data_IF_165576797444
#
_entry.id   IF_165576797444
#
_cell.length_a   1.000
_cell.length_b   1.000
_cell.length_c   1.000
_cell.angle_alpha   90.00
_cell.angle_beta   90.00
_cell.angle_gamma   90.00
#
_symmetry.space_group_name_H-M   'P 1'
#
loop_
_entity.id
_entity.type
_entity.pdbx_description
1 polymer ?
#
# COMPACT_ATOMS: atom_id res chain seq x y z
N UNK A 1 5.95 15.11 10.50
CA UNK A 1 7.23 15.78 9.87
C UNK A 1 8.60 14.61 9.89
N UNK A 2 8.86 14.32 8.70
CA UNK A 2 10.12 13.55 8.43
C UNK A 2 11.20 14.46 9.69
N UNK A 3 12.04 13.12 9.53
CA UNK A 3 13.30 13.49 10.46
C UNK A 3 14.58 14.40 8.96
N UNK A 4 14.50 14.21 8.00
CA UNK A 4 14.82 15.60 7.21
C UNK A 4 14.41 16.93 7.24
N UNK A 5 12.99 16.85 7.64
CA UNK A 5 12.60 18.33 7.47
C UNK A 5 12.71 18.50 8.87
N UNK A 6 12.93 17.75 9.79
CA UNK A 6 13.16 18.85 11.23
C UNK A 6 14.78 19.07 10.81
N UNK A 7 15.56 18.37 10.27
CA UNK A 7 17.04 18.86 9.91
C UNK A 7 17.20 20.35 9.02
N UNK A 8 16.63 20.19 8.22
CA UNK A 8 16.30 21.58 7.24
C UNK A 8 15.76 22.78 8.24
N UNK A 9 14.82 22.55 8.88
CA UNK A 9 14.24 23.41 9.99
C UNK A 9 15.70 24.15 10.65
N UNK A 10 16.06 23.31 11.57
CA UNK A 10 17.32 23.30 12.73
C UNK A 10 18.22 24.20 11.36
N UNK A 11 18.82 23.89 10.27
CA UNK A 11 19.60 24.05 9.21
C UNK A 11 19.60 25.93 9.14
N UNK A 12 18.66 26.16 8.90
CA UNK A 12 17.77 27.30 8.78
C UNK A 12 18.16 28.29 9.49
N UNK A 13 17.24 27.69 11.00
CA UNK A 13 17.23 28.04 12.07
C UNK A 13 19.17 28.62 12.58
N UNK A 14 19.78 27.55 12.84
CA UNK A 14 21.22 27.76 12.95
C UNK A 14 22.04 29.22 12.08
N UNK A 15 21.46 28.85 10.56
CA UNK A 15 22.21 29.71 9.58
C UNK A 15 21.69 31.34 9.90
N UNK A 16 20.86 31.54 10.27
CA UNK A 16 20.26 32.67 10.67
C UNK A 16 20.30 33.41 12.10
N UNK A 17 20.45 32.77 12.90
CA UNK A 17 21.19 33.16 14.04
C UNK A 17 22.87 33.27 13.57
N UNK A 18 23.38 32.61 12.74
CA UNK A 18 24.92 33.12 12.45
C UNK A 18 24.92 34.19 12.03
N UNK A 19 24.29 34.43 11.09
CA UNK A 19 23.88 36.23 10.54
C UNK A 19 23.64 36.98 10.67
N UNK A 20 22.66 37.26 11.99
CA UNK A 20 22.24 37.94 13.22
C UNK A 20 23.43 37.91 14.19
N UNK A 21 24.34 37.05 14.64
CA UNK A 21 25.53 37.22 15.04
C UNK A 21 26.29 38.14 14.46
N UNK A 22 26.60 37.71 13.45
CA UNK A 22 27.76 38.46 12.26
C UNK A 22 27.61 39.57 12.20
N UNK A 23 25.85 40.02 11.96
CA UNK A 23 25.94 41.49 11.57
C UNK A 23 26.01 42.86 12.99
N UNK A 24 25.64 41.90 14.59
CA UNK A 24 25.57 42.72 15.58
C UNK A 24 27.21 42.66 15.87
N UNK A 25 28.04 41.93 15.55
CA UNK A 25 29.21 41.85 15.64
C UNK A 25 30.25 43.13 14.71
N UNK A 26 29.40 43.23 13.53
CA UNK A 26 30.26 44.18 13.19
C UNK A 26 29.54 45.84 13.53
N UNK A 27 28.33 45.94 14.14
CA UNK A 27 27.97 47.09 14.45
C UNK A 27 28.97 47.48 15.52
N UNK A 28 29.04 46.16 16.77
CA UNK A 28 29.79 46.73 17.63
C UNK A 28 31.47 46.99 17.24
N UNK A 29 31.72 46.24 16.27
CA UNK A 29 33.03 46.70 15.81
C UNK A 29 33.33 48.07 15.43
N UNK A 30 32.50 48.71 15.10
CA UNK A 30 32.05 49.84 14.26
C UNK A 30 31.87 50.67 15.47
N UNK A 31 31.37 50.79 16.19
CA UNK A 31 31.28 51.64 17.46
C UNK A 31 32.10 51.62 18.43
N UNK A 32 32.82 50.78 18.48
CA UNK A 32 34.12 50.20 19.52
C UNK A 32 35.65 51.18 18.86
N UNK A 33 35.02 51.70 17.38
CA UNK A 33 36.53 52.07 16.51
C UNK A 33 37.31 51.13 16.46
N UNK A 34 36.88 50.19 16.15
CA UNK A 34 38.08 48.68 15.56
C UNK A 34 37.87 47.91 16.97
N UNK A 35 38.48 48.03 18.14
CA UNK A 35 38.72 47.80 19.27
C UNK A 35 37.60 46.43 19.30
N UNK A 36 38.59 45.00 19.87
CA UNK A 36 37.69 44.09 20.26
C UNK A 36 37.06 43.51 21.38
N UNK A 37 36.14 43.84 21.90
CA UNK A 37 35.80 43.69 23.22
C UNK A 37 35.34 42.22 24.05
N UNK A 38 35.57 42.32 25.18
CA UNK A 38 35.14 40.85 25.46
C UNK A 38 34.03 40.39 24.96
N UNK A 39 32.87 40.74 25.02
CA UNK A 39 31.68 40.87 24.13
C UNK A 39 31.83 40.15 22.97
N UNK A 40 31.71 40.92 22.07
CA UNK A 40 32.47 40.37 20.66
C UNK A 40 33.24 39.21 20.29
N UNK A 41 34.19 39.03 21.17
CA UNK A 41 34.49 37.42 21.29
C UNK A 41 33.91 36.25 21.21
N UNK A 42 32.76 36.49 22.36
CA UNK A 42 31.85 35.80 22.61
C UNK A 42 31.00 35.60 21.17
N UNK A 43 30.57 36.47 20.79
CA UNK A 43 29.54 36.76 19.20
C UNK A 43 30.33 36.26 18.50
N UNK A 44 31.73 36.24 17.97
CA UNK A 44 32.40 35.36 17.96
C UNK A 44 32.36 34.30 18.05
N UNK A 45 32.89 33.69 18.82
CA UNK A 45 33.02 32.29 18.75
C UNK A 45 31.08 31.50 18.83
N UNK A 46 30.15 32.29 19.14
CA UNK A 46 29.28 31.39 18.77
C UNK A 46 28.07 31.73 17.49
N UNK A 47 29.24 32.54 16.88
CA UNK A 47 28.66 33.06 15.48
C UNK A 47 29.45 31.47 13.95
N UNK A 48 30.64 31.40 14.34
CA UNK A 48 31.54 30.30 14.33
C UNK A 48 30.92 28.99 14.82
N UNK A 49 30.97 28.57 16.13
CA UNK A 49 29.58 27.20 16.78
C UNK A 49 28.90 26.79 15.52
N UNK A 50 27.74 28.21 15.34
CA UNK A 50 26.51 28.38 14.45
C UNK A 50 26.94 27.93 13.37
N UNK A 51 28.00 28.15 12.50
CA UNK A 51 28.33 27.66 11.17
C UNK A 51 28.63 26.31 11.05
N UNK A 52 29.46 26.28 12.18
CA UNK A 52 29.85 24.77 11.73
C UNK A 52 28.81 23.79 11.83
N UNK A 53 28.15 23.91 12.86
CA UNK A 53 27.09 23.04 13.40
C UNK A 53 26.12 23.24 12.01
N UNK A 54 25.96 24.18 11.50
CA UNK A 54 24.82 24.21 10.07
C UNK A 54 25.39 23.75 9.41
N UNK A 55 27.18 23.12 8.74
CA UNK A 55 27.66 22.79 7.82
C UNK A 55 27.33 21.40 7.77
N UNK A 56 27.44 20.85 9.21
CA UNK A 56 27.62 19.24 9.71
C UNK A 56 25.82 19.07 9.50
N UNK A 57 25.03 20.00 9.46
CA UNK A 57 23.67 19.78 9.13
C UNK A 57 23.47 19.48 7.95
N UNK A 58 23.93 20.00 6.91
CA UNK A 58 23.99 20.15 5.52
C UNK A 58 24.43 19.23 4.97
N UNK A 59 25.45 18.44 5.68
CA UNK A 59 26.11 16.80 5.43
C UNK A 59 25.23 15.84 5.92
N UNK A 60 24.73 16.26 6.63
CA UNK A 60 23.62 15.04 7.12
C UNK A 60 22.13 14.62 6.62
N UNK A 61 22.22 16.39 5.43
CA UNK A 61 20.71 16.67 4.92
C UNK A 61 21.06 15.67 3.99
N UNK A 62 22.26 16.07 3.23
CA UNK A 62 22.95 15.40 1.60
C UNK A 62 23.05 13.91 1.85
N UNK A 63 23.57 13.21 3.28
CA UNK A 63 23.69 11.89 2.98
C UNK A 63 22.47 11.26 2.90
N UNK A 64 21.41 12.15 3.99
CA UNK A 64 20.33 11.08 3.81
C UNK A 64 19.01 11.08 2.61
N UNK A 65 19.42 11.99 2.05
CA UNK A 65 18.52 12.54 0.33
C UNK A 65 19.03 11.26 -0.68
N UNK A 66 20.79 11.32 -0.84
CA UNK A 66 20.99 10.02 -1.40
C UNK A 66 20.63 8.84 -1.21
N UNK A 67 20.38 8.70 0.10
CA UNK A 67 19.61 7.67 0.91
C UNK A 67 18.07 7.28 0.22
N UNK A 68 17.18 7.91 0.19
CA UNK A 68 16.14 8.05 -0.11
C UNK A 68 15.69 7.60 -0.84
N UNK A 69 15.78 7.64 -2.43
CA UNK A 69 15.80 7.02 -3.56
C UNK A 69 15.60 5.06 -3.40
N UNK A 70 17.30 5.16 -2.67
CA UNK A 70 17.54 3.71 -2.53
C UNK A 70 16.39 2.77 -1.70
N UNK A 71 16.24 3.53 -0.79
CA UNK A 71 15.30 2.63 0.15
C UNK A 71 13.81 3.09 0.15
N UNK A 72 13.90 4.03 -1.29
CA UNK A 72 11.99 3.98 -1.68
C UNK A 72 12.01 2.43 -2.93
N UNK A 73 12.80 2.40 -3.84
CA UNK A 73 13.19 1.11 -4.52
C UNK A 73 12.80 0.16 -3.54
N UNK A 74 14.24 -0.18 -2.55
CA UNK A 74 14.22 -1.39 -1.80
C UNK A 74 12.86 -1.63 -1.20
N UNK A 75 11.99 -0.91 -0.58
CA UNK A 75 10.70 -0.77 -0.23
C UNK A 75 9.40 -1.22 -1.10
N UNK A 76 9.86 -0.55 -2.79
CA UNK A 76 9.21 -0.65 -3.97
C UNK A 76 8.92 -2.56 -3.73
N UNK A 77 10.55 -2.68 -3.97
CA UNK A 77 11.05 -4.28 -4.51
C UNK A 77 10.34 -5.29 -3.32
N UNK A 78 10.20 -5.04 -2.23
CA UNK A 78 9.61 -5.80 -0.98
C UNK A 78 8.13 -5.43 -0.98
N UNK A 79 7.84 -4.68 -1.06
CA UNK A 79 6.17 -4.60 -1.31
C UNK A 79 5.39 -4.82 -2.55
N UNK A 80 6.60 -5.12 -3.47
CA UNK A 80 5.66 -6.05 -4.39
C UNK A 80 5.85 -7.90 -4.10
N UNK A 81 6.83 -8.08 -3.77
CA UNK A 81 6.97 -9.28 -3.86
C UNK A 81 5.95 -9.74 -2.45
N UNK A 82 5.84 -9.15 -1.71
CA UNK A 82 4.85 -9.80 -0.59
C UNK A 82 3.40 -9.74 -1.14
N UNK A 83 3.23 -8.65 -2.25
CA UNK A 83 1.55 -8.81 -2.77
C UNK A 83 1.49 -10.05 -3.62
N UNK A 84 2.91 -10.19 -4.54
CA UNK A 84 2.56 -11.33 -5.34
C UNK A 84 2.40 -12.86 -4.34
N UNK A 85 3.24 -12.55 -3.33
CA UNK A 85 3.20 -14.03 -2.64
C UNK A 85 1.81 -14.26 -2.04
N UNK A 86 1.75 -12.97 -1.38
CA UNK A 86 0.27 -13.09 -1.15
C UNK A 86 -1.35 -13.53 -1.77
N UNK A 87 -0.70 -12.86 -3.22
CA UNK A 87 -2.48 -13.14 -4.00
C UNK A 87 -1.59 -15.31 -4.11
N UNK A 88 -0.56 -15.78 -4.47
CA UNK A 88 -0.56 -16.75 -5.23
C UNK A 88 -0.83 -17.93 -3.71
N UNK A 89 -0.52 -17.14 -2.29
CA UNK A 89 -0.65 -18.31 -1.06
C UNK A 89 -2.46 -18.38 -1.46
N UNK A 90 -3.09 -17.04 -1.24
CA UNK A 90 -4.91 -16.99 -1.36
C UNK A 90 -4.94 -17.90 -2.23
N UNK A 91 -4.67 -17.78 -3.88
CA UNK A 91 -5.48 -18.22 -4.67
C UNK A 91 -5.10 -19.75 -5.21
N UNK A 92 -4.29 -20.63 -4.27
CA UNK A 92 -3.71 -21.53 -4.01
C UNK A 92 -4.86 -21.93 -2.93
N UNK A 93 -5.03 -21.43 -1.98
CA UNK A 93 -5.59 -21.85 -0.50
C UNK A 93 -7.38 -21.90 -1.22
N UNK A 94 -7.57 -20.81 -2.09
CA UNK A 94 -8.98 -20.58 -2.26
C UNK A 94 -9.38 -21.51 -3.27
N UNK A 95 -8.75 -21.99 -4.20
CA UNK A 95 -8.86 -23.68 -4.53
C UNK A 95 -9.17 -24.90 -4.23
N UNK A 96 -8.19 -24.86 -2.89
CA UNK A 96 -7.83 -26.09 -2.39
C UNK A 96 -9.50 -26.63 -1.87
N UNK A 97 -9.54 -25.01 -0.90
CA UNK A 97 -10.85 -25.02 0.12
C UNK A 97 -12.26 -25.50 -0.96
N UNK A 98 -12.30 -24.79 -2.20
CA UNK A 98 -13.54 -24.72 -3.37
C UNK A 98 -13.47 -26.62 -3.62
N UNK A 99 -12.12 -27.18 -4.00
CA UNK A 99 -11.92 -28.34 -4.64
C UNK A 99 -12.67 -29.47 -2.70
N UNK A 100 -12.17 -29.04 -2.00
CA UNK A 100 -12.48 -30.09 -0.60
C UNK A 100 -13.81 -29.87 -0.42
N UNK A 101 -14.35 -28.72 -0.66
CA UNK A 101 -15.88 -28.59 -0.48
C UNK A 101 -17.05 -29.76 -1.30
N UNK A 102 -16.25 -29.52 -2.47
CA UNK A 102 -16.92 -30.37 -3.48
C UNK A 102 -16.53 -31.57 -3.51
N UNK A 103 -15.30 -32.51 -2.75
CA UNK A 103 -15.03 -33.62 -2.40
C UNK A 103 -16.31 -34.08 -1.17
N UNK A 104 -16.61 -33.23 -0.20
CA UNK A 104 -17.34 -33.29 1.04
C UNK A 104 -18.94 -33.59 0.36
N UNK A 105 -19.23 -32.70 -0.66
CA UNK A 105 -21.15 -32.18 -0.82
C UNK A 105 -21.05 -31.96 -2.09
N UNK A 106 -19.94 -32.34 -3.33
CA UNK A 106 -20.25 -32.18 -4.26
C UNK A 106 -21.56 -33.20 -4.86
N UNK A 107 -21.15 -34.31 -4.40
CA UNK A 107 -22.08 -35.61 -4.56
C UNK A 107 -23.87 -35.13 -4.61
N UNK A 108 -23.94 -34.68 -4.00
CA UNK A 108 -25.42 -33.97 -3.43
C UNK A 108 -25.69 -32.80 -3.81
N UNK A 109 -24.61 -32.20 -4.08
CA UNK A 109 -25.11 -30.75 -4.63
C UNK A 109 -25.26 -30.88 -6.62
N UNK A 110 -24.21 -31.74 -7.36
CA UNK A 110 -24.39 -32.27 -8.14
C UNK A 110 -25.70 -32.65 -8.55
N UNK A 111 -26.24 -33.80 -7.60
CA UNK A 111 -27.71 -34.37 -7.86
C UNK A 111 -28.99 -33.94 -7.75
N UNK A 112 -28.87 -32.79 -7.14
CA UNK A 112 -29.65 -31.68 -6.86
C UNK A 112 -30.08 -30.78 -8.71
N UNK A 113 -28.62 -30.44 -8.72
CA UNK A 113 -28.70 -29.64 -9.66
C UNK A 113 -28.85 -30.05 -11.27
N UNK A 114 -28.31 -31.37 -11.17
CA UNK A 114 -29.15 -32.36 -12.06
C UNK A 114 -30.69 -32.51 -12.33
N UNK A 115 -31.17 -32.88 -11.28
CA UNK A 115 -32.77 -32.47 -10.82
C UNK A 115 -32.93 -31.46 -11.56
N UNK A 116 -32.50 -30.57 -11.13
CA UNK A 116 -33.16 -28.90 -11.76
C UNK A 116 -32.82 -28.92 -13.23
N UNK A 117 -31.73 -29.37 -13.75
CA UNK A 117 -31.97 -29.51 -14.95
C UNK A 117 -32.64 -30.08 -16.21
N UNK A 118 -32.92 -31.36 -15.57
CA UNK A 118 -34.04 -32.19 -16.12
C UNK A 118 -35.67 -31.87 -15.81
N UNK A 119 -35.81 -30.44 -14.90
CA UNK A 119 -37.06 -29.82 -15.32
C UNK A 119 -36.48 -28.85 -16.38
N UNK A 120 -35.41 -28.06 -16.47
CA UNK A 120 -35.54 -27.16 -17.73
C UNK A 120 -35.49 -28.24 -19.05
N UNK A 121 -34.87 -29.46 -19.21
CA UNK A 121 -35.70 -29.97 -20.41
C UNK A 121 -36.27 -30.94 -20.38
N UNK A 122 -37.39 -31.25 -19.93
CA UNK A 122 -38.81 -31.19 -19.38
C UNK A 122 -39.69 -30.28 -20.37
N UNK A 123 -39.40 -28.72 -19.81
CA UNK A 123 -40.19 -27.83 -20.32
C UNK A 123 -39.62 -27.18 -21.55
N UNK A 124 -38.07 -26.55 -21.75
CA UNK A 124 -37.81 -26.01 -23.03
C UNK A 124 -36.92 -27.14 -23.39
N UNK A 125 -37.37 -28.17 -24.15
CA UNK A 125 -36.47 -29.06 -24.97
C UNK A 125 -36.75 -28.12 -26.30
N UNK A 126 -35.28 -28.34 -26.97
CA UNK A 126 -35.07 -27.46 -28.27
C UNK A 126 -36.50 -28.23 -28.99
N UNK A 127 -37.09 -29.42 -29.14
CA UNK A 127 -38.32 -29.78 -30.10
C UNK A 127 -39.19 -29.54 -29.59
N UNK A 128 -39.69 -28.58 -28.82
CA UNK A 128 -40.94 -27.67 -28.66
C UNK A 128 -41.03 -26.75 -28.81
N UNK A 129 -41.95 -26.06 -30.30
CA UNK A 129 -42.51 -24.59 -30.80
C UNK A 129 -42.31 -23.86 -29.62
N UNK A 130 -41.11 -22.83 -30.26
CA UNK A 130 -40.95 -21.89 -29.41
C UNK A 130 -39.40 -21.44 -28.64
N UNK A 131 -38.93 -22.91 -28.65
CA UNK A 131 -38.03 -22.99 -27.98
C UNK A 131 -36.86 -22.40 -29.18
N UNK A 132 -35.80 -21.01 -28.47
CA UNK A 132 -34.61 -21.17 -29.54
C UNK A 132 -33.59 -21.29 -28.49
N UNK A 133 -32.28 -22.20 -29.28
CA UNK A 133 -31.14 -22.06 -28.47
C UNK A 133 -30.59 -20.67 -28.43
N UNK A 134 -29.96 -20.64 -27.35
CA UNK A 134 -28.82 -20.12 -26.85
C UNK A 134 -30.07 -18.54 -26.06
N UNK A 135 -31.47 -19.04 -25.87
CA UNK A 135 -32.24 -17.61 -25.72
C UNK A 135 -33.29 -18.11 -24.29
N UNK A 136 -33.96 -19.08 -24.82
CA UNK A 136 -34.93 -20.33 -23.63
C UNK A 136 -34.75 -21.51 -23.66
N UNK A 137 -33.79 -22.00 -24.43
CA UNK A 137 -33.23 -23.54 -24.16
C UNK A 137 -32.68 -23.80 -23.11
N UNK A 138 -32.88 -25.52 -22.57
CA UNK A 138 -32.74 -25.78 -21.31
C UNK A 138 -31.32 -25.67 -20.50
N UNK A 139 -29.93 -25.01 -21.65
CA UNK A 139 -28.69 -25.27 -21.17
C UNK A 139 -28.73 -23.50 -20.97
N UNK A 140 -29.14 -22.92 -21.42
CA UNK A 140 -29.14 -21.60 -21.24
C UNK A 140 -29.94 -21.70 -20.39
N UNK A 141 -31.32 -21.73 -19.95
CA UNK A 141 -31.54 -21.29 -18.50
C UNK A 141 -31.27 -21.92 -17.37
N UNK A 142 -30.35 -22.88 -17.26
CA UNK A 142 -29.65 -23.83 -16.62
C UNK A 142 -28.65 -22.73 -15.99
N UNK A 143 -27.74 -22.58 -17.06
CA UNK A 143 -26.54 -21.48 -16.66
C UNK A 143 -27.31 -19.97 -15.98
N UNK A 144 -28.36 -19.46 -16.56
CA UNK A 144 -28.47 -18.10 -15.99
C UNK A 144 -28.62 -18.87 -14.27
N UNK A 145 -29.65 -19.99 -14.08
CA UNK A 145 -29.70 -20.12 -13.04
C UNK A 145 -29.17 -20.31 -11.78
N UNK A 146 -27.54 -21.20 -12.37
CA UNK A 146 -26.46 -21.07 -11.36
C UNK A 146 -25.92 -19.80 -11.28
N UNK A 147 -25.84 -19.05 -12.52
CA UNK A 147 -25.49 -18.14 -12.05
C UNK A 147 -25.89 -16.82 -11.25
N UNK A 148 -27.24 -16.69 -11.06
CA UNK A 148 -28.08 -16.17 -10.93
C UNK A 148 -27.60 -16.37 -8.98
N UNK A 149 -28.18 -17.99 -8.71
CA UNK A 149 -27.96 -19.09 -7.66
C UNK A 149 -26.64 -18.28 -6.76
N UNK A 150 -25.02 -17.89 -7.55
CA UNK A 150 -24.46 -17.84 -6.86
C UNK A 150 -24.08 -16.36 -6.61
N UNK A 151 -24.92 -15.57 -7.41
CA UNK A 151 -24.56 -13.96 -7.42
C UNK A 151 -25.29 -13.54 -6.32
N UNK A 152 -26.46 -14.58 -6.07
CA UNK A 152 -27.74 -14.38 -5.08
C UNK A 152 -26.69 -14.18 -3.57
N UNK A 153 -25.45 -15.31 -3.11
CA UNK A 153 -24.85 -15.50 -2.33
C UNK A 153 -23.62 -14.83 -1.82
N UNK A 154 -23.05 -14.45 -2.95
CA UNK A 154 -21.96 -13.14 -3.52
C UNK A 154 -22.21 -11.87 -3.27
N UNK A 155 -23.29 -11.54 -3.68
CA UNK A 155 -23.38 -9.69 -3.81
C UNK A 155 -23.26 -9.26 -2.85
N UNK A 156 -22.86 -9.57 -1.27
CA UNK A 156 -22.33 -9.46 -0.01
C UNK A 156 -21.28 -9.79 0.28
N UNK A 157 -20.45 -8.61 0.69
CA UNK A 157 -19.52 -8.96 1.68
C UNK A 157 -19.53 -9.18 2.80
N UNK A 158 -19.73 -10.69 2.73
CA UNK A 158 -19.46 -12.01 3.57
C UNK A 158 -18.30 -11.97 4.26
N UNK A 159 -17.94 -12.11 5.71
CA UNK A 159 -17.22 -12.35 6.50
C UNK A 159 -16.71 -14.20 5.97
N UNK A 160 -15.58 -14.73 6.16
CA UNK A 160 -15.62 -16.07 5.98
C UNK A 160 -16.10 -16.68 7.02
N UNK A 161 -17.26 -17.09 6.80
CA UNK A 161 -18.18 -18.13 7.34
C UNK A 161 -17.69 -19.29 8.10
N UNK A 162 -16.85 -19.88 7.68
CA UNK A 162 -16.04 -20.92 8.14
C UNK A 162 -14.28 -20.56 8.81
N UNK A 163 -13.48 -21.27 9.55
CA UNK A 163 -12.36 -20.54 10.43
C UNK A 163 -11.01 -21.65 9.79
N UNK A 164 -10.52 -21.11 8.88
CA UNK A 164 -9.23 -21.46 7.95
C UNK A 164 -7.75 -20.37 8.61
N UNK A 165 -7.28 -20.93 8.94
CA UNK A 165 -5.69 -20.84 9.95
C UNK A 165 -4.89 -19.81 8.37
N UNK A 166 -4.88 -19.84 7.33
CA UNK A 166 -4.25 -19.36 6.47
C UNK A 166 -5.21 -18.24 6.02
N UNK A 167 -6.30 -18.35 5.74
CA UNK A 167 -6.89 -17.16 5.60
C UNK A 167 -7.27 -16.61 6.85
N UNK A 168 -7.17 -16.54 8.13
CA UNK A 168 -7.20 -16.08 9.38
C UNK A 168 -6.08 -15.78 8.96
N UNK A 169 -4.76 -15.72 9.02
CA UNK A 169 -3.14 -14.89 9.09
C UNK A 169 -2.85 -14.50 8.31
N UNK A 170 -3.27 -14.50 6.71
CA UNK A 170 -3.26 -13.68 5.82
C UNK A 170 -4.06 -12.23 5.02
N UNK A 171 -5.37 -12.85 5.18
CA UNK A 171 -6.55 -11.88 5.19
C UNK A 171 -7.26 -12.24 3.90
N UNK A 172 -7.97 -11.50 3.38
CA UNK A 172 -8.40 -11.78 1.36
C UNK A 172 -7.60 -10.58 0.50
N UNK A 173 -6.89 -9.69 1.32
CA UNK A 173 -6.52 -9.06 0.65
C UNK A 173 -5.09 -8.78 1.13
N UNK A 174 -3.83 -8.15 0.83
CA UNK A 174 -2.65 -7.72 0.92
C UNK A 174 -2.76 -6.15 1.71
N UNK A 175 -2.52 -5.91 2.85
CA UNK A 175 -2.31 -4.82 3.58
C UNK A 175 -2.14 -3.58 2.65
N UNK A 176 -3.22 -2.98 2.97
CA UNK A 176 -3.18 -1.45 2.09
C UNK A 176 -2.08 -0.72 1.63
N UNK A 177 -1.48 -0.49 2.39
CA UNK A 177 -0.12 0.59 2.49
C UNK A 177 1.08 -0.31 1.83
N UNK A 178 1.01 -1.63 1.54
CA UNK A 178 2.24 -2.68 0.24
C UNK A 178 1.53 -2.26 -1.14
N UNK A 179 0.34 -1.88 -1.59
CA UNK A 179 0.31 -1.25 -3.01
C UNK A 179 0.32 0.20 -3.56
N UNK A 180 0.81 1.24 -2.34
CA UNK A 180 1.35 1.96 -2.50
C UNK A 180 2.88 2.38 -2.38
N UNK A 181 3.31 1.45 -1.69
CA UNK A 181 4.57 1.38 -1.54
C UNK A 181 5.30 0.56 -2.69
N UNK A 182 4.64 -0.17 -3.71
CA UNK A 182 5.22 -0.82 -4.69
C UNK A 182 5.26 0.21 -5.73
N UNK A 183 4.11 1.03 -5.84
CA UNK A 183 4.10 2.41 -6.67
C UNK A 183 5.47 3.12 -6.76
N UNK A 184 5.88 3.05 -5.21
CA UNK A 184 6.71 4.81 -5.31
C UNK A 184 8.39 4.11 -6.23
N UNK A 185 8.24 3.30 -6.76
CA UNK A 185 9.37 2.61 -8.15
C UNK A 185 9.53 3.81 -9.42
N UNK A 186 7.66 4.47 -9.50
CA UNK A 186 7.98 5.83 -10.85
C UNK A 186 8.28 7.02 -10.20
N UNK A 187 8.53 7.42 -8.94
CA UNK A 187 8.45 8.69 -8.20
C UNK A 187 9.67 8.68 -8.20
N UNK A 188 10.70 8.34 -8.47
CA UNK A 188 11.83 8.82 -7.86
C UNK A 188 12.94 8.03 -10.06
#
# INVERSE_FOLDING_TARGET
>A
MTTSGLCRRHQIETEQASKDNRAQFRELLNQSGGIVTPEMKALRAEYVEQQETATELAGQITEKEELLPLLADTTARKANAYVNCHHGITEERIDELLRDFFIFHGSELSSLLWMKYRQFERNSSVHIQGIIEGTNDADTLYREFILNLMLKWTNEILPLRFRDDVMSLTGSAPVSGSHDARKKRKLF
#
